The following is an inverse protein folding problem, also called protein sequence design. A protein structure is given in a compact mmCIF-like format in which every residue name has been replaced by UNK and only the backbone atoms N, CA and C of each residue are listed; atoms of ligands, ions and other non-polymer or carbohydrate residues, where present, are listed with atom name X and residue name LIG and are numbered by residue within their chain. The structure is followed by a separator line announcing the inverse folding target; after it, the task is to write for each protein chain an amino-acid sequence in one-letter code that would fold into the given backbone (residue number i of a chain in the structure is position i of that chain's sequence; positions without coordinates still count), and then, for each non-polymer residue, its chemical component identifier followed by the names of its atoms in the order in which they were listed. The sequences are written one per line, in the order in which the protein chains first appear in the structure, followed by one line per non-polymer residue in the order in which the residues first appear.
data_IF_121285056430
#
_entry.id   IF_121285056430
#
_cell.length_a   1.000
_cell.length_b   1.000
_cell.length_c   1.000
_cell.angle_alpha   90.00
_cell.angle_beta   90.00
_cell.angle_gamma   90.00
#
_symmetry.space_group_name_H-M   'P 1'
#
loop_
_entity.id
_entity.type
_entity.pdbx_description
1 polymer ?
#
# COMPACT_ATOMS: atom_id res chain seq x y z
N UNK A 1 -23.78 -42.34 -20.05
CA UNK A 1 -24.25 -41.91 -18.49
C UNK A 1 -22.35 -42.18 -18.12
N UNK A 2 -21.56 -42.08 -17.72
CA UNK A 2 -20.31 -41.65 -17.35
C UNK A 2 -19.81 -40.74 -17.11
N UNK A 3 -19.79 -40.10 -18.65
CA UNK A 3 -19.12 -38.70 -18.57
C UNK A 3 -20.14 -37.91 -18.12
N UNK A 4 -21.27 -37.87 -18.13
CA UNK A 4 -22.46 -36.92 -17.27
C UNK A 4 -21.97 -36.91 -15.80
N UNK A 5 -21.94 -37.98 -15.20
CA UNK A 5 -21.22 -38.29 -13.98
C UNK A 5 -20.22 -37.51 -13.37
N UNK A 6 -19.19 -37.92 -14.45
CA UNK A 6 -17.94 -37.19 -13.83
C UNK A 6 -18.20 -35.28 -13.87
N UNK A 7 -19.03 -35.01 -15.13
CA UNK A 7 -19.41 -33.37 -15.29
C UNK A 7 -20.21 -32.61 -14.03
N UNK A 8 -20.99 -33.52 -13.54
CA UNK A 8 -21.93 -33.40 -12.09
C UNK A 8 -20.81 -33.35 -11.07
N UNK A 9 -19.89 -34.61 -10.70
CA UNK A 9 -19.02 -34.75 -9.51
C UNK A 9 -18.23 -33.27 -9.92
N UNK A 10 -17.75 -33.06 -11.17
CA UNK A 10 -16.81 -32.02 -11.06
C UNK A 10 -17.22 -30.71 -10.47
N UNK A 11 -18.74 -30.53 -11.18
CA UNK A 11 -18.84 -28.99 -10.77
C UNK A 11 -19.36 -28.94 -9.31
N UNK A 12 -20.18 -30.32 -8.71
CA UNK A 12 -20.40 -30.20 -7.26
C UNK A 12 -19.28 -29.83 -7.09
N UNK A 13 -17.82 -30.37 -7.18
CA UNK A 13 -16.65 -30.20 -6.44
C UNK A 13 -16.09 -28.43 -6.52
N UNK A 14 -16.32 -28.00 -7.66
CA UNK A 14 -15.80 -27.03 -7.66
C UNK A 14 -16.75 -25.95 -6.95
N UNK A 15 -18.22 -26.05 -7.08
CA UNK A 15 -18.94 -25.13 -6.19
C UNK A 15 -18.43 -25.27 -4.43
N UNK A 16 -18.16 -26.62 -4.11
CA UNK A 16 -17.54 -27.06 -2.39
C UNK A 16 -16.57 -26.19 -2.36
N UNK A 17 -15.22 -26.18 -3.41
CA UNK A 17 -14.20 -25.48 -3.16
C UNK A 17 -14.72 -24.11 -3.18
N UNK A 18 -15.61 -23.70 -3.94
CA UNK A 18 -15.71 -22.12 -4.65
C UNK A 18 -16.77 -21.08 -2.82
N UNK A 19 -17.60 -22.46 -2.41
CA UNK A 19 -17.55 -21.94 -0.44
C UNK A 19 -17.01 -22.08 0.08
N UNK A 20 -15.68 -22.67 0.30
CA UNK A 20 -14.43 -23.31 1.26
C UNK A 20 -14.05 -21.83 0.98
N UNK A 21 -13.11 -21.05 -0.31
CA UNK A 21 -12.44 -19.82 -0.48
C UNK A 21 -13.74 -18.43 -0.02
N UNK A 22 -14.55 -18.69 -0.24
CA UNK A 22 -15.33 -17.61 0.12
C UNK A 22 -15.74 -17.53 1.65
N UNK A 23 -16.03 -18.51 2.39
CA UNK A 23 -16.23 -18.98 4.45
C UNK A 23 -15.21 -18.26 4.57
N UNK A 24 -14.00 -18.51 4.37
CA UNK A 24 -12.13 -17.81 4.33
C UNK A 24 -12.56 -16.84 4.59
N UNK A 25 -12.71 -16.16 3.27
CA UNK A 25 -12.19 -14.82 3.13
C UNK A 25 -12.92 -14.01 4.05
N UNK A 26 -14.31 -14.39 3.98
CA UNK A 26 -15.72 -13.63 5.10
C UNK A 26 -14.84 -13.78 6.34
N UNK A 27 -14.60 -15.00 6.74
CA UNK A 27 -14.52 -14.66 8.11
C UNK A 27 -13.32 -13.98 8.99
N UNK A 28 -12.19 -14.43 7.90
CA UNK A 28 -11.00 -13.64 8.14
C UNK A 28 -11.17 -12.11 8.14
N UNK A 29 -11.59 -11.24 7.02
CA UNK A 29 -12.74 -10.01 7.28
C UNK A 29 -13.48 -9.76 8.36
N UNK A 30 -14.56 -10.51 8.92
CA UNK A 30 -15.26 -10.20 10.14
C UNK A 30 -14.26 -9.96 10.88
N UNK A 31 -13.52 -11.03 11.47
CA UNK A 31 -12.27 -11.20 12.64
C UNK A 31 -11.55 -10.17 12.66
N UNK A 32 -10.82 -9.42 11.29
CA UNK A 32 -10.03 -8.52 11.53
C UNK A 32 -10.96 -7.29 11.85
N UNK A 33 -11.86 -6.99 11.31
CA UNK A 33 -12.97 -6.15 11.16
C UNK A 33 -13.84 -5.45 12.30
N UNK A 34 -14.60 -6.35 12.31
CA UNK A 34 -15.67 -6.69 13.50
C UNK A 34 -15.18 -6.83 14.58
N UNK A 35 -14.25 -7.42 15.03
CA UNK A 35 -14.17 -8.43 16.29
C UNK A 35 -13.11 -7.85 16.61
N UNK A 36 -12.06 -7.33 16.32
CA UNK A 36 -10.73 -6.40 16.49
C UNK A 36 -11.07 -5.06 16.29
N UNK A 37 -11.78 -4.56 15.15
CA UNK A 37 -12.05 -3.30 15.02
C UNK A 37 -11.02 -2.19 14.30
N UNK A 38 -10.83 -0.71 15.00
CA UNK A 38 -9.68 -0.24 14.64
C UNK A 38 -8.21 -1.22 15.13
N UNK A 39 -7.42 -1.02 13.87
CA UNK A 39 -5.40 -1.57 14.46
C UNK A 39 -4.72 -0.66 13.67
N UNK A 40 -4.77 0.64 14.61
CA UNK A 40 -4.00 1.56 13.94
C UNK A 40 -2.04 0.88 14.46
N UNK A 41 -1.15 0.89 13.49
CA UNK A 41 -0.49 0.61 13.36
C UNK A 41 0.22 1.37 14.62
N UNK A 42 1.64 0.20 15.05
CA UNK A 42 2.08 0.16 16.65
C UNK A 42 1.08 0.05 17.90
N UNK A 43 -0.04 -0.30 17.69
CA UNK A 43 -1.37 -0.80 18.38
C UNK A 43 -1.13 -1.77 18.77
N UNK A 44 -1.94 -2.62 20.05
CA UNK A 44 -2.25 -4.14 20.98
C UNK A 44 -2.99 -4.42 19.82
N UNK A 45 -3.80 -3.49 19.09
CA UNK A 45 -4.92 -4.25 18.27
C UNK A 45 -4.53 -4.62 17.23
N UNK A 46 -3.41 -4.28 16.66
CA UNK A 46 -2.11 -4.09 15.47
C UNK A 46 -1.55 -5.34 15.88
N UNK A 47 -0.87 -5.61 17.05
CA UNK A 47 -0.38 -7.32 17.74
C UNK A 47 -0.97 -8.21 17.73
N UNK A 48 -2.60 -7.76 17.55
CA UNK A 48 -3.70 -9.07 18.07
C UNK A 48 -3.95 -9.48 16.24
N UNK A 49 -4.35 -8.81 15.75
CA UNK A 49 -4.42 -8.53 14.13
C UNK A 49 -3.35 -9.76 13.56
N UNK A 50 -2.20 -9.14 14.25
CA UNK A 50 -0.89 -9.76 13.67
C UNK A 50 -0.95 -11.53 13.78
N UNK A 51 -1.12 -11.64 15.37
CA UNK A 51 -1.32 -12.94 15.41
C UNK A 51 -2.66 -13.62 15.21
N UNK A 52 -3.56 -13.38 14.38
CA UNK A 52 -4.78 -13.82 14.12
C UNK A 52 -4.43 -13.95 12.49
N UNK A 53 -3.77 -12.92 12.30
CA UNK A 53 -3.32 -13.73 10.39
C UNK A 53 -2.59 -14.56 10.40
N UNK A 54 -1.26 -14.65 11.47
CA UNK A 54 -0.51 -15.67 11.31
C UNK A 54 -1.05 -17.36 12.00
N UNK A 55 -2.15 -17.24 12.42
CA UNK A 55 -2.84 -18.81 12.92
C UNK A 55 -3.35 -18.62 11.76
N UNK A 56 -4.42 -17.87 11.02
CA UNK A 56 -4.82 -18.14 9.88
C UNK A 56 -4.04 -18.63 9.05
N UNK A 57 -2.72 -18.39 8.62
CA UNK A 57 -1.92 -18.68 7.57
C UNK A 57 -0.99 -19.91 7.51
N UNK A 58 -1.24 -20.16 8.81
CA UNK A 58 -0.47 -21.55 9.41
C UNK A 58 -1.93 -22.77 9.19
N UNK A 59 -2.96 -22.36 9.55
CA UNK A 59 -4.09 -23.31 9.17
C UNK A 59 -4.69 -23.80 7.57
N UNK A 60 -4.47 -22.71 6.66
CA UNK A 60 -4.13 -23.13 5.40
C UNK A 60 -2.91 -23.39 4.76
N UNK A 61 -1.72 -24.00 5.95
CA UNK A 61 -1.24 -25.02 4.73
C UNK A 61 0.24 -24.17 4.69
N UNK A 62 0.62 -22.53 5.76
CA UNK A 62 1.44 -21.84 4.79
C UNK A 62 2.81 -21.72 6.35
N UNK A 63 4.35 -21.53 6.00
CA UNK A 63 5.44 -21.45 7.24
C UNK A 63 4.96 -20.25 7.01
N UNK A 64 5.05 -20.09 8.69
CA UNK A 64 4.55 -18.65 9.22
C UNK A 64 5.49 -17.68 9.93
N UNK A 65 6.46 -16.83 9.69
CA UNK A 65 7.05 -15.97 10.30
C UNK A 65 6.65 -14.66 10.62
N UNK A 66 6.96 -14.25 12.27
CA UNK A 66 6.35 -12.88 12.24
C UNK A 66 7.83 -12.02 12.50
N UNK A 67 7.83 -11.13 11.82
CA UNK A 67 8.77 -10.23 11.56
C UNK A 67 8.53 -8.98 12.41
N UNK A 68 9.39 -8.43 13.48
CA UNK A 68 8.81 -7.13 14.63
C UNK A 68 10.18 -6.37 14.08
N UNK A 69 9.37 -5.24 14.05
CA UNK A 69 10.15 -3.93 13.89
C UNK A 69 10.01 -2.69 14.46
N UNK A 70 10.82 -1.88 13.94
CA UNK A 70 10.34 -0.64 14.79
C UNK A 70 9.50 0.47 13.70
N UNK A 71 8.39 1.10 14.08
CA UNK A 71 7.77 2.47 12.93
C UNK A 71 7.51 3.82 14.20
N UNK A 72 7.17 4.62 13.00
CA UNK A 72 7.06 5.86 13.59
C UNK A 72 5.33 5.94 14.14
N UNK A 73 4.87 6.20 15.11
CA UNK A 73 3.49 5.86 15.82
C UNK A 73 2.62 7.50 15.04
N UNK A 74 3.45 8.15 14.93
CA UNK A 74 2.62 9.37 13.92
C UNK A 74 3.35 9.73 12.88
N UNK A 75 3.00 8.95 11.60
CA UNK A 75 4.23 9.04 10.22
C UNK A 75 3.93 10.52 9.79
N UNK A 76 2.63 11.05 9.77
CA UNK A 76 2.43 11.96 9.13
C UNK A 76 3.15 13.20 9.58
N UNK A 77 3.15 13.38 10.96
CA UNK A 77 4.05 14.30 11.71
C UNK A 77 5.05 14.88 11.09
N UNK A 78 5.77 13.87 10.44
CA UNK A 78 7.35 13.79 9.77
C UNK A 78 6.87 15.50 8.89
N UNK A 79 6.05 15.20 7.84
CA UNK A 79 5.60 15.99 6.90
C UNK A 79 5.38 17.32 7.99
N UNK A 80 4.89 17.74 9.12
CA UNK A 80 4.18 19.01 9.98
C UNK A 80 6.22 19.26 10.39
N UNK A 81 6.99 18.33 10.83
CA UNK A 81 7.92 18.84 11.59
C UNK A 81 8.72 19.44 10.73
N UNK A 82 8.56 19.00 9.18
CA UNK A 82 9.23 20.20 7.65
C UNK A 82 8.63 21.13 8.01
N UNK A 83 7.14 21.33 7.94
CA UNK A 83 6.40 22.57 7.87
C UNK A 83 7.08 23.64 9.00
N UNK A 84 7.16 23.14 9.95
CA UNK A 84 7.34 23.89 10.76
C UNK A 84 8.95 24.55 11.29
N UNK A 85 9.60 23.57 11.14
CA UNK A 85 11.32 23.49 10.46
C UNK A 85 11.13 24.75 9.06
N UNK A 86 10.81 24.72 8.43
CA UNK A 86 10.39 25.29 7.34
C UNK A 86 9.94 27.16 7.57
N UNK A 87 9.24 27.15 8.96
CA UNK A 87 8.26 28.37 9.16
C UNK A 87 9.96 29.49 9.76
N UNK A 88 10.35 28.55 10.75
CA UNK A 88 11.82 28.88 11.09
C UNK A 88 12.50 29.40 10.07
N UNK A 89 13.03 28.75 9.44
CA UNK A 89 13.54 29.41 8.22
C UNK A 89 13.38 30.28 7.60
N UNK A 90 12.06 30.19 7.19
CA UNK A 90 11.54 31.75 6.73
C UNK A 90 11.48 33.10 7.85
N UNK A 91 11.75 32.93 8.88
CA UNK A 91 11.86 33.76 10.04
C UNK A 91 13.14 34.30 10.33
N UNK A 92 14.04 33.08 10.22
CA UNK A 92 15.16 33.66 10.27
C UNK A 92 15.94 34.26 9.03
N UNK A 93 15.13 33.99 7.99
CA UNK A 93 15.77 34.91 6.49
C UNK A 93 15.42 35.84 6.24
N UNK A 94 14.87 36.87 7.84
CA UNK A 94 15.09 38.05 7.84
C UNK A 94 16.35 38.94 8.60
N UNK A 95 16.80 37.96 8.98
CA UNK A 95 18.35 38.26 9.37
C UNK A 95 19.87 37.48 8.77
N UNK A 96 18.96 36.41 8.36
CA UNK A 96 19.90 35.70 8.05
C UNK A 96 19.74 34.69 7.08
N UNK A 97 19.74 35.41 5.51
CA UNK A 97 19.01 34.97 4.50
C UNK A 97 20.11 33.61 3.76
N UNK A 98 21.29 33.42 3.93
CA UNK A 98 22.04 32.83 3.08
C UNK A 98 21.91 31.19 4.06
N UNK A 99 22.10 31.37 5.30
CA UNK A 99 21.73 30.28 5.93
C UNK A 99 20.12 29.58 5.98
N UNK A 100 19.41 30.66 5.47
CA UNK A 100 17.63 30.18 5.55
C UNK A 100 17.72 29.39 4.08
N UNK A 101 18.51 29.63 3.07
CA UNK A 101 18.76 29.67 1.63
C UNK A 101 18.96 28.05 2.24
N UNK A 102 19.94 28.08 2.72
CA UNK A 102 20.66 26.31 2.87
C UNK A 102 19.80 25.31 3.45
N UNK A 103 19.19 25.82 4.80
CA UNK A 103 17.80 25.20 5.26
C UNK A 103 16.84 24.59 4.77
N UNK A 104 16.26 26.02 3.79
CA UNK A 104 15.27 25.62 3.05
C UNK A 104 15.39 24.26 1.91
N UNK A 105 16.81 24.46 1.11
CA UNK A 105 17.29 23.82 -0.19
C UNK A 105 17.36 22.43 0.72
N UNK A 106 18.38 22.39 2.08
CA UNK A 106 17.97 20.76 2.67
C UNK A 106 16.51 20.06 2.94
N UNK A 107 15.66 21.01 3.84
CA UNK A 107 14.14 20.87 3.90
C UNK A 107 13.53 20.25 2.48
N UNK A 108 13.48 20.87 1.29
CA UNK A 108 13.55 20.70 -0.07
C UNK A 108 13.90 19.04 -0.67
N UNK A 109 14.69 18.94 -0.13
CA UNK A 109 15.25 17.39 -0.26
C UNK A 109 15.02 16.49 0.61
N UNK A 110 14.70 16.83 1.58
CA UNK A 110 14.11 16.18 2.50
C UNK A 110 12.66 15.65 2.23
N UNK A 111 11.78 16.92 2.01
CA UNK A 111 10.22 16.00 1.59
C UNK A 111 10.16 16.10 0.27
N UNK A 112 11.22 16.16 -0.07
CA UNK A 112 10.76 14.76 -1.73
C UNK A 112 11.59 13.48 -1.41
N UNK A 113 12.16 12.94 -0.76
CA UNK A 113 13.19 12.07 0.22
C UNK A 113 11.67 11.40 0.56
N UNK A 114 11.18 11.81 1.52
CA UNK A 114 9.98 11.60 2.49
C UNK A 114 8.49 10.91 1.63
N UNK A 115 8.66 11.94 0.45
CA UNK A 115 7.53 11.60 -0.44
C UNK A 115 7.80 10.55 -1.41
N UNK A 116 9.08 10.21 -1.73
CA UNK A 116 9.45 9.34 -2.61
C UNK A 116 10.33 8.20 -2.65
N UNK A 117 11.02 8.07 -1.46
CA UNK A 117 12.33 6.97 -0.94
C UNK A 117 11.50 6.67 0.17
N UNK A 118 12.45 5.68 0.98
CA UNK A 118 12.26 5.28 2.52
C UNK A 118 12.13 6.37 3.40
N UNK A 119 11.15 6.18 4.44
CA UNK A 119 10.82 7.58 5.50
C UNK A 119 12.36 7.90 6.32
N UNK A 120 12.73 8.77 6.40
CA UNK A 120 14.10 9.52 6.90
C UNK A 120 13.74 9.98 7.90
N UNK A 121 12.65 10.54 8.53
CA UNK A 121 12.17 12.00 9.30
C UNK A 121 11.14 10.53 10.09
N UNK A 122 10.79 9.53 9.49
CA UNK A 122 10.07 8.84 10.65
C UNK A 122 11.21 8.32 11.54
N UNK A 123 12.05 8.08 11.20
CA UNK A 123 13.44 7.60 12.44
C UNK A 123 13.36 9.01 13.60
N UNK A 124 13.52 10.19 12.73
CA UNK A 124 13.45 11.03 14.12
C UNK A 124 12.11 11.20 15.11
N UNK A 125 10.85 10.54 14.57
CA UNK A 125 9.73 10.66 15.81
C UNK A 125 9.95 9.17 16.69
N UNK A 126 8.86 9.39 17.46
CA UNK A 126 8.74 8.39 18.86
C UNK A 126 8.64 6.99 17.66
N UNK A 127 9.23 6.09 18.08
CA UNK A 127 9.40 4.90 17.22
C UNK A 127 8.83 3.84 18.06
N UNK A 128 7.90 3.06 17.90
CA UNK A 128 7.36 1.84 18.76
C UNK A 128 7.40 0.92 18.14
N UNK A 129 7.14 -0.72 18.32
CA UNK A 129 7.53 -2.11 17.91
C UNK A 129 6.10 -2.10 16.59
N UNK A 130 6.43 -2.72 15.71
CA UNK A 130 5.16 -3.15 15.02
C UNK A 130 5.61 -4.45 14.13
N UNK A 131 4.91 -5.36 13.74
CA UNK A 131 5.53 -6.52 12.99
C UNK A 131 4.71 -6.57 11.79
N UNK A 132 5.33 -7.38 10.63
CA UNK A 132 4.90 -8.26 9.53
C UNK A 132 4.58 -9.50 9.72
N UNK A 133 3.21 -10.04 8.98
CA UNK A 133 3.10 -11.36 9.08
C UNK A 133 3.21 -11.89 7.48
N UNK A 134 4.30 -12.98 7.65
CA UNK A 134 4.83 -13.40 6.23
C UNK A 134 4.52 -14.91 6.42
N UNK A 135 3.36 -15.15 5.60
CA UNK A 135 3.25 -17.02 5.02
C UNK A 135 4.29 -17.23 3.97
N UNK A 136 4.87 -18.28 3.89
CA UNK A 136 5.14 -19.20 2.99
C UNK A 136 4.78 -20.30 1.78
N UNK A 137 5.00 -20.81 1.37
CA UNK A 137 4.48 -21.96 0.73
C UNK A 137 5.92 -22.18 -0.36
N UNK A 138 6.72 -22.90 -0.16
CA UNK A 138 8.46 -23.49 -0.55
C UNK A 138 7.54 -24.01 -1.90
N UNK A 139 8.24 -23.43 -3.06
CA UNK A 139 8.75 -24.68 -4.43
C UNK A 139 8.85 -25.96 -3.93
N UNK A 140 8.45 -27.26 -5.03
CA UNK A 140 9.28 -28.42 -4.28
C UNK A 140 10.47 -28.77 -5.02
N UNK A 141 11.38 -27.73 -5.83
CA UNK A 141 12.75 -27.98 -5.99
C UNK A 141 12.83 -26.41 -6.19
N UNK A 142 14.37 -26.19 -6.05
CA UNK A 142 14.61 -25.20 -6.09
C UNK A 142 13.66 -23.70 -6.97
N UNK A 143 13.76 -22.90 -6.67
CA UNK A 143 12.31 -21.98 -6.91
C UNK A 143 12.99 -21.07 -8.11
N UNK A 144 12.49 -20.97 -9.00
CA UNK A 144 12.67 -19.88 -10.11
C UNK A 144 12.24 -18.67 -10.66
N UNK A 145 11.05 -18.87 -9.97
CA UNK A 145 9.97 -17.47 -9.43
C UNK A 145 9.55 -17.46 -7.38
N UNK A 146 9.36 -16.27 -7.39
CA UNK A 146 8.89 -16.04 -5.96
C UNK A 146 7.48 -15.12 -6.81
N UNK A 147 6.33 -15.53 -6.12
CA UNK A 147 5.15 -14.38 -5.93
C UNK A 147 5.39 -13.88 -4.92
N UNK A 148 5.07 -12.52 -4.74
CA UNK A 148 4.28 -11.90 -3.20
C UNK A 148 3.48 -11.22 -3.52
N UNK A 149 2.96 -11.93 -2.57
CA UNK A 149 1.32 -10.79 -2.38
C UNK A 149 1.41 -10.15 -1.13
N UNK A 150 0.94 -8.62 -1.44
CA UNK A 150 1.49 -7.55 -0.62
C UNK A 150 0.31 -7.58 0.17
N UNK A 151 -0.56 -7.20 1.20
CA UNK A 151 -1.65 -6.98 1.96
C UNK A 151 -0.98 -5.88 3.00
N UNK A 152 -1.89 -5.03 3.56
CA UNK A 152 -1.70 -4.38 4.85
C UNK A 152 -2.65 -4.74 5.87
N UNK A 153 -2.31 -5.12 7.32
CA UNK A 153 -3.06 -5.59 8.12
C UNK A 153 -3.36 -4.51 9.47
N UNK A 154 -2.67 -3.35 9.22
CA UNK A 154 -3.11 -2.18 10.44
C UNK A 154 -3.93 -1.30 9.69
N UNK A 155 -4.70 -0.82 10.12
CA UNK A 155 -6.22 0.30 9.78
C UNK A 155 -5.57 2.02 9.88
N UNK A 156 -6.07 2.48 8.49
CA UNK A 156 -5.42 3.61 9.13
C UNK A 156 -6.57 5.03 9.44
N UNK A 157 -6.27 5.80 9.54
CA UNK A 157 -6.77 7.30 10.22
C UNK A 157 -7.34 7.50 8.59
N UNK A 158 -8.49 7.91 9.37
CA UNK A 158 -9.45 8.50 8.45
C UNK A 158 -9.12 9.98 7.81
N UNK A 159 -9.32 9.72 6.76
CA UNK A 159 -9.45 11.45 5.95
C UNK A 159 -11.32 11.55 4.99
N UNK A 160 -11.08 13.03 5.74
CA UNK A 160 -12.47 13.60 5.25
C UNK A 160 -12.76 13.37 3.70
N UNK A 161 -13.82 13.20 3.53
CA UNK A 161 -13.97 12.78 2.11
C UNK A 161 -13.68 14.13 0.80
N UNK A 162 -13.93 15.03 1.30
CA UNK A 162 -13.89 16.15 0.80
C UNK A 162 -12.38 16.35 0.59
N UNK A 163 -11.46 15.83 0.93
CA UNK A 163 -10.54 16.07 1.26
C UNK A 163 -9.36 14.49 0.65
N UNK A 164 -10.35 13.57 -0.03
CA UNK A 164 -9.48 12.59 -0.80
C UNK A 164 -9.69 13.00 -2.05
N UNK A 165 -9.76 13.62 -2.56
CA UNK A 165 -9.32 14.02 -4.29
C UNK A 165 -8.46 15.19 -4.14
N UNK A 166 -8.10 15.78 -3.02
CA UNK A 166 -6.86 17.09 -2.87
C UNK A 166 -5.64 16.28 -1.93
N UNK A 167 -5.74 15.25 -2.04
CA UNK A 167 -4.55 14.18 -0.79
C UNK A 167 -3.82 14.61 -1.98
N UNK A 168 -3.43 14.33 -3.06
CA UNK A 168 -2.16 14.69 -3.71
C UNK A 168 -1.24 15.63 -3.62
N UNK A 169 -2.56 16.91 -3.75
CA UNK A 169 -2.25 18.15 -3.76
C UNK A 169 -1.62 18.47 -2.38
N UNK A 170 -2.24 18.27 -1.35
CA UNK A 170 -2.11 18.25 0.18
C UNK A 170 -0.47 17.69 0.17
N UNK A 171 -0.16 17.05 -0.16
CA UNK A 171 1.03 16.09 -0.47
C UNK A 171 2.31 16.38 -0.58
N UNK A 172 1.81 17.46 -1.84
CA UNK A 172 2.96 18.54 -2.73
C UNK A 172 3.10 19.71 -2.36
N UNK A 173 2.26 20.41 -1.20
CA UNK A 173 1.90 21.73 -0.94
C UNK A 173 2.92 21.68 -0.04
N UNK A 174 3.97 21.37 0.76
CA UNK A 174 4.93 21.53 1.85
C UNK A 174 6.13 21.59 0.44
N UNK A 175 6.58 20.67 -0.09
CA UNK A 175 7.66 21.19 -1.20
C UNK A 175 7.50 21.78 -2.11
N UNK A 176 6.27 22.05 -2.54
CA UNK A 176 5.62 23.97 -3.45
C UNK A 176 6.37 24.76 -2.41
N UNK A 177 5.70 25.13 -0.96
CA UNK A 177 6.53 25.88 -0.24
C UNK A 177 7.76 25.74 0.34
N UNK A 178 8.34 25.47 0.19
CA UNK A 178 9.72 25.30 -0.19
C UNK A 178 10.49 25.75 -1.05
N UNK A 179 9.94 25.76 -2.16
CA UNK A 179 9.93 26.17 -3.65
C UNK A 179 10.28 27.76 -3.59
N UNK A 180 8.36 28.29 -3.31
CA UNK A 180 8.30 29.41 -2.84
C UNK A 180 8.95 30.13 -2.07
N UNK A 181 9.50 29.18 -0.79
CA UNK A 181 10.17 30.05 -0.05
C UNK A 181 11.56 30.51 -0.39
N UNK A 182 12.69 29.64 -1.37
CA UNK A 182 13.73 29.83 -1.99
C UNK A 182 13.14 31.06 -2.92
N UNK A 183 12.34 31.06 -3.46
CA UNK A 183 11.98 32.72 -4.83
C UNK A 183 11.90 33.57 -4.09
N UNK A 184 11.51 33.69 -2.83
CA UNK A 184 10.46 34.53 -1.81
C UNK A 184 12.13 35.07 -1.14
N UNK A 185 13.30 34.38 -0.81
CA UNK A 185 14.29 34.68 -0.35
C UNK A 185 15.11 35.50 -1.03
N UNK A 186 14.98 34.68 -2.46
CA UNK A 186 15.75 35.50 -3.28
C UNK A 186 15.57 37.09 -3.48
N UNK A 187 13.85 37.37 -3.70
CA UNK A 187 13.66 38.51 -3.69
C UNK A 187 14.06 39.35 -2.64
N UNK A 188 13.80 38.88 -1.79
CA UNK A 188 13.94 39.44 -0.16
C UNK A 188 15.75 40.20 -0.28
N UNK A 189 16.68 39.23 -1.08
CA UNK A 189 17.82 39.52 -0.87
C UNK A 189 18.12 40.85 -1.81
N UNK A 190 17.72 40.77 -3.21
CA UNK A 190 18.11 41.97 -4.09
C UNK A 190 17.14 43.13 -4.18
N UNK A 191 15.23 42.88 -3.27
CA UNK A 191 14.76 44.29 -3.41
C UNK A 191 14.59 43.97 -1.49
N UNK A 192 14.94 44.41 -0.68
CA UNK A 192 15.00 44.43 0.50
C UNK A 192 13.41 45.43 1.11
N UNK A 193 13.06 46.21 0.53
CA UNK A 193 11.76 46.91 0.30
C UNK A 193 10.74 45.85 0.18
N UNK A 194 10.80 44.54 -0.07
CA UNK A 194 9.80 43.50 -0.58
C UNK A 194 9.50 42.40 0.93
N UNK A 195 10.96 42.29 1.55
CA UNK A 195 10.60 41.39 2.80
C UNK A 195 9.11 41.04 2.87
N UNK A 196 8.47 41.11 2.72
CA UNK A 196 7.26 41.34 3.03
C UNK A 196 6.49 40.15 1.98
N UNK A 197 7.22 39.36 0.99
CA UNK A 197 6.73 38.51 0.41
C UNK A 197 7.12 37.22 1.01
N UNK A 198 7.76 36.69 1.55
CA UNK A 198 8.15 36.06 2.71
C UNK A 198 7.28 35.24 3.43
N UNK A 199 6.00 36.07 3.13
CA UNK A 199 4.72 35.96 4.04
C UNK A 199 3.89 35.11 3.32
N UNK A 200 3.97 35.28 1.77
CA UNK A 200 3.35 33.94 1.15
C UNK A 200 4.05 32.73 1.54
N UNK A 201 4.70 32.22 1.31
CA UNK A 201 5.04 30.59 1.59
C UNK A 201 5.31 30.62 3.26
N UNK A 202 5.11 31.05 3.77
CA UNK A 202 4.95 31.49 5.54
C UNK A 202 3.40 31.18 5.72
N UNK A 203 2.52 31.79 4.92
CA UNK A 203 1.29 31.23 5.38
C UNK A 203 0.64 29.62 4.72
N UNK A 204 1.42 29.31 3.71
CA UNK A 204 1.13 28.06 2.85
C UNK A 204 1.53 27.17 3.93
N UNK A 205 2.81 27.33 4.52
CA UNK A 205 3.51 25.98 5.60
C UNK A 205 2.95 26.30 6.78
N UNK A 206 1.94 27.08 7.07
CA UNK A 206 1.41 27.49 8.50
C UNK A 206 0.34 26.53 8.23
N UNK A 207 -0.49 26.75 6.84
CA UNK A 207 -1.86 25.99 6.80
C UNK A 207 -1.69 24.46 6.78
N UNK A 208 -0.53 24.37 6.11
CA UNK A 208 -0.09 22.54 5.92
C UNK A 208 0.64 21.98 7.45
N UNK A 209 1.27 22.61 8.54
CA UNK A 209 1.47 22.54 9.45
C UNK A 209 0.38 22.18 10.39
N UNK A 210 -0.25 23.29 10.11
CA UNK A 210 -2.23 23.40 10.93
C UNK A 210 -2.82 22.25 10.90
N UNK A 211 -2.51 21.71 9.43
CA UNK A 211 -3.79 20.29 9.06
C UNK A 211 -3.41 19.20 9.32
N UNK A 212 -1.85 19.27 9.44
CA UNK A 212 -1.21 17.75 9.66
C UNK A 212 -1.63 17.99 11.38
N UNK A 213 -1.36 18.68 12.47
CA UNK A 213 -1.81 18.74 13.60
C UNK A 213 -2.67 18.51 13.75
N UNK A 214 -3.73 18.94 13.15
CA UNK A 214 -5.43 18.75 13.24
C UNK A 214 -5.56 17.45 12.65
N UNK A 215 -4.72 16.76 11.96
CA UNK A 215 -4.94 15.20 11.94
C UNK A 215 -4.66 14.53 12.28
N UNK A 216 -3.29 14.62 13.04
CA UNK A 216 -2.79 13.91 14.65
C UNK A 216 -3.39 13.87 15.33
N UNK A 217 -3.78 15.09 16.24
CA UNK A 217 -4.81 15.20 16.75
C UNK A 217 -5.99 14.92 17.30
N UNK A 218 -6.65 14.55 16.01
CA UNK A 218 -8.56 14.65 15.86
C UNK A 218 -8.74 13.79 15.05
N UNK A 219 -8.15 13.55 14.38
CA UNK A 219 -8.54 12.59 12.75
C UNK A 219 -9.00 10.63 13.90
N UNK A 220 -10.12 10.19 13.49
CA UNK A 220 -10.94 8.71 13.67
C UNK A 220 -10.20 8.25 13.31
N UNK A 221 -10.29 6.45 13.53
CA UNK A 221 -9.55 5.68 12.65
C UNK A 221 -10.65 4.66 12.32
N UNK A 222 -10.26 4.42 10.77
CA UNK A 222 -11.25 3.29 10.08
C UNK A 222 -11.34 2.11 10.72
N UNK A 223 -12.33 1.03 10.87
CA UNK A 223 -11.98 -0.09 11.16
C UNK A 223 -11.13 -0.82 10.40
N UNK A 224 -11.05 -0.43 8.78
CA UNK A 224 -9.92 -0.70 7.75
C UNK A 224 -10.33 -1.85 7.33
N UNK A 225 -11.82 -1.81 6.93
CA UNK A 225 -12.61 -3.20 6.66
C UNK A 225 -12.08 -3.78 4.78
N UNK A 226 -11.77 -2.63 4.09
CA UNK A 226 -10.91 -2.96 2.69
C UNK A 226 -9.86 -3.17 2.71
N UNK A 227 -8.76 -2.97 4.01
CA UNK A 227 -7.37 -3.43 4.23
C UNK A 227 -7.75 -5.40 4.84
N UNK A 228 -8.75 -5.25 5.95
CA UNK A 228 -8.88 -6.81 5.78
C UNK A 228 -9.77 -7.79 4.78
N UNK A 229 -10.26 -7.09 4.04
CA UNK A 229 -10.91 -7.86 2.81
C UNK A 229 -9.85 -8.61 1.95
N UNK A 230 -8.71 -7.01 1.84
CA UNK A 230 -7.34 -7.86 0.91
C UNK A 230 -6.41 -8.88 1.54
N UNK A 231 -6.07 -8.99 2.84
CA UNK A 231 -5.73 -9.74 3.74
C UNK A 231 -6.38 -11.53 3.91
N UNK A 232 -7.80 -11.27 3.84
CA UNK A 232 -8.95 -12.46 3.56
C UNK A 232 -9.06 -12.95 2.16
N UNK A 233 -8.94 -12.43 1.58
CA UNK A 233 -8.46 -12.27 -0.01
C UNK A 233 -6.81 -13.52 -0.38
N UNK A 234 -6.13 -12.71 0.00
CA UNK A 234 -4.96 -13.02 -0.06
C UNK A 234 -4.43 -14.58 0.36
N UNK A 235 -4.79 -15.03 2.04
CA UNK A 235 -5.35 -15.55 2.34
C UNK A 235 -6.29 -16.97 2.10
N UNK A 236 -7.34 -16.46 1.20
CA UNK A 236 -7.92 -17.32 0.60
C UNK A 236 -7.29 -18.25 -0.55
N UNK A 237 -7.00 -17.26 -1.31
CA UNK A 237 -5.92 -17.27 -2.44
C UNK A 237 -4.42 -18.75 -2.13
N UNK A 238 -3.91 -18.47 -1.21
CA UNK A 238 -3.24 -19.33 -0.72
C UNK A 238 -3.67 -20.00 -0.50
N UNK A 239 -4.67 -20.93 0.86
CA UNK A 239 -5.44 -21.96 0.77
C UNK A 239 -5.63 -22.99 -0.70
N UNK A 240 -6.26 -22.21 -1.21
CA UNK A 240 -6.51 -23.28 -2.66
C UNK A 240 -5.70 -23.36 -3.94
N UNK A 241 -4.49 -22.32 -3.54
CA UNK A 241 -3.07 -21.98 -4.78
C UNK A 241 -2.32 -23.41 -4.49
N UNK A 242 -1.99 -24.39 -5.16
CA UNK A 242 -1.17 -25.50 -4.94
C UNK A 242 0.00 -25.27 -4.83
N UNK A 243 0.75 -26.04 -4.09
CA UNK A 243 2.96 -26.08 -4.10
C UNK A 243 2.75 -26.42 -5.45
N UNK A 244 3.73 -25.85 -6.21
CA UNK A 244 4.39 -25.95 -7.48
C UNK A 244 5.92 -25.94 -7.08
N UNK A 245 6.14 -26.83 -8.44
CA UNK A 245 7.67 -27.06 -8.56
C UNK A 245 8.89 -26.02 -8.36
N UNK A 246 8.60 -25.27 -9.07
CA UNK A 246 9.29 -24.19 -9.73
C UNK A 246 8.84 -22.43 -9.38
N UNK A 247 7.97 -22.11 -8.28
CA UNK A 247 7.38 -21.25 -7.79
C UNK A 247 6.76 -21.34 -6.88
N UNK A 248 7.67 -20.48 -6.25
CA UNK A 248 7.55 -20.07 -4.55
C UNK A 248 6.26 -18.89 -4.46
N UNK A 249 5.27 -19.48 -3.39
CA UNK A 249 4.20 -18.40 -2.95
C UNK A 249 4.65 -17.38 -1.70
N UNK A 250 4.53 -16.36 -1.43
CA UNK A 250 4.71 -15.46 -0.09
C UNK A 250 3.62 -14.81 0.11
N UNK A 251 2.75 -14.65 0.83
CA UNK A 251 1.76 -13.70 1.33
C UNK A 251 1.92 -12.80 2.61
N UNK A 252 2.33 -11.83 2.42
CA UNK A 252 3.03 -10.80 3.38
C UNK A 252 1.93 -9.83 3.92
N UNK A 253 1.41 -10.14 4.90
CA UNK A 253 0.69 -9.09 6.14
C UNK A 253 1.65 -7.70 6.29
N UNK A 254 2.10 -6.89 5.86
CA UNK A 254 2.49 -5.71 6.38
C UNK A 254 1.81 -4.89 7.51
N UNK A 255 2.30 -4.29 8.38
CA UNK A 255 2.30 -3.81 9.50
C UNK A 255 2.54 -2.45 8.85
N UNK A 256 2.56 -1.18 9.87
CA UNK A 256 2.92 0.46 9.63
C UNK A 256 2.77 0.42 8.03
N UNK A 257 1.86 -0.06 7.26
CA UNK A 257 1.50 0.29 5.96
C UNK A 257 1.47 2.23 6.27
N UNK A 258 0.30 2.80 6.98
CA UNK A 258 0.05 4.01 7.33
C UNK A 258 1.28 5.00 7.40
N UNK A 259 2.45 3.87 7.96
CA UNK A 259 3.56 4.68 8.28
C UNK A 259 4.76 4.77 7.38
N UNK A 260 4.17 5.50 6.00
CA UNK A 260 4.97 5.58 4.86
C UNK A 260 5.92 4.09 4.41
N UNK A 261 5.35 3.17 4.54
CA UNK A 261 5.59 1.67 3.96
C UNK A 261 6.71 1.44 5.14
N UNK A 262 6.58 1.54 6.56
CA UNK A 262 7.74 1.20 7.01
C UNK A 262 8.06 -0.81 7.23
N UNK A 263 6.71 -1.29 6.83
CA UNK A 263 6.74 -2.65 7.22
C UNK A 263 7.38 -3.01 5.83
N UNK A 264 7.22 -2.87 4.73
CA UNK A 264 7.66 -3.02 3.31
C UNK A 264 8.96 -2.89 3.44
N UNK A 265 9.50 -1.64 4.16
CA UNK A 265 11.19 -1.44 4.19
C UNK A 265 11.80 -2.52 4.88
N UNK A 266 11.12 -2.67 5.85
CA UNK A 266 11.59 -3.52 7.31
C UNK A 266 11.98 -5.29 6.56
N UNK A 267 10.69 -5.74 5.54
CA UNK A 267 10.62 -6.88 4.25
C UNK A 267 12.04 -6.51 3.76
N UNK A 268 12.03 -6.19 2.95
CA UNK A 268 13.27 -5.69 1.87
C UNK A 268 14.65 -5.69 2.19
N UNK A 269 14.95 -5.27 3.98
CA UNK A 269 15.88 -5.30 4.50
C UNK A 269 16.12 -6.12 4.68
N UNK A 270 15.14 -7.87 5.41
CA UNK A 270 15.70 -8.51 6.08
C UNK A 270 15.33 -9.93 5.27
N UNK A 271 14.93 -9.69 3.52
CA UNK A 271 14.83 -10.75 3.21
C UNK A 271 15.09 -10.72 1.91
N UNK A 272 16.53 -11.28 1.47
CA UNK A 272 17.03 -11.10 0.15
C UNK A 272 15.64 -11.60 -1.22
N UNK A 273 14.87 -10.29 -1.87
CA UNK A 273 14.61 -11.01 -2.93
C UNK A 273 15.02 -10.30 -3.85
N UNK A 274 15.29 -11.79 -4.78
CA UNK A 274 16.42 -11.50 -6.21
C UNK A 274 15.36 -10.61 -7.04
N UNK A 275 15.35 -9.61 -7.81
CA UNK A 275 14.71 -8.71 -8.59
C UNK A 275 14.41 -8.97 -10.08
N UNK A 276 15.10 -10.09 -10.62
CA UNK A 276 15.05 -10.69 -11.88
C UNK A 276 14.17 -12.37 -11.44
N UNK A 277 13.99 -12.56 -9.77
CA UNK A 277 12.71 -13.76 -9.94
C UNK A 277 11.68 -13.69 -8.83
N UNK A 278 11.75 -12.13 -8.92
CA UNK A 278 10.68 -11.71 -7.51
C UNK A 278 9.80 -10.90 -8.06
N UNK A 279 8.24 -11.25 -8.29
CA UNK A 279 7.12 -10.79 -8.57
C UNK A 279 6.00 -10.05 -7.42
N UNK A 280 5.81 -9.22 -7.60
CA UNK A 280 5.19 -8.49 -6.17
C UNK A 280 3.34 -7.87 -6.91
N UNK A 281 2.63 -8.43 -6.43
CA UNK A 281 1.50 -8.43 -6.44
C UNK A 281 0.92 -7.61 -5.14
N UNK A 282 0.88 -6.40 -5.17
CA UNK A 282 0.19 -5.39 -4.31
C UNK A 282 -1.63 -5.84 -3.88
N UNK A 283 -2.35 -5.70 -3.39
CA UNK A 283 -3.59 -5.25 -2.80
C UNK A 283 -4.06 -4.73 -1.79
N UNK A 284 -3.93 -3.59 -2.21
CA UNK A 284 -4.04 -2.36 -1.09
C UNK A 284 -6.05 -2.73 -1.33
N UNK A 285 -6.75 -2.77 -0.43
CA UNK A 285 -8.03 -1.88 -0.36
C UNK A 285 -8.78 -2.66 -1.17
N UNK A 286 -9.33 -3.74 -0.80
CA UNK A 286 -10.73 -4.86 -1.78
C UNK A 286 -11.66 -5.04 -1.29
N UNK A 287 -13.17 -4.83 -1.82
CA UNK A 287 -14.13 -5.02 -1.60
C UNK A 287 -14.75 -3.79 -1.76
N UNK A 288 -14.75 -2.33 -2.29
CA UNK A 288 -15.36 -1.49 -2.44
C UNK A 288 -14.88 -0.96 -3.86
N UNK A 289 -15.70 -0.17 -4.65
CA UNK A 289 -15.79 0.19 -5.71
C UNK A 289 -15.55 -1.05 -6.93
N UNK A 290 -14.84 -0.69 -8.24
CA UNK A 290 -14.63 -1.45 -9.17
C UNK A 290 -13.18 -2.08 -8.99
N UNK A 291 -12.99 -3.44 -9.30
CA UNK A 291 -11.56 -3.57 -9.23
C UNK A 291 -11.11 -3.39 -10.29
N UNK A 292 -9.67 -2.47 -10.01
CA UNK A 292 -8.66 -2.00 -11.13
C UNK A 292 -7.41 -2.67 -11.04
N UNK A 293 -6.74 -2.67 -12.23
CA UNK A 293 -5.84 -2.67 -12.13
C UNK A 293 -4.82 -1.29 -12.51
N UNK A 294 -3.82 -0.80 -11.64
CA UNK A 294 -3.37 0.31 -11.73
C UNK A 294 -2.03 0.52 -13.05
N UNK A 295 -2.80 1.26 -13.97
CA UNK A 295 -1.90 1.09 -15.34
C UNK A 295 -0.34 2.26 -14.59
N UNK A 296 -0.91 3.12 -13.59
CA UNK A 296 0.71 4.04 -13.31
C UNK A 296 0.18 4.68 -12.02
N UNK A 297 0.91 4.65 -11.43
CA UNK A 297 0.95 5.49 -9.80
C UNK A 297 2.33 6.36 -9.44
N UNK A 298 2.29 6.98 -8.25
CA UNK A 298 3.09 7.74 -7.51
C UNK A 298 3.25 9.23 -7.99
N UNK A 299 3.67 9.53 -7.18
CA UNK A 299 3.11 11.12 -6.62
C UNK A 299 3.79 12.40 -7.71
N UNK A 300 4.34 12.42 -8.25
CA UNK A 300 5.68 13.05 -9.06
C UNK A 300 6.11 12.69 -10.62
N UNK A 301 6.61 10.99 -10.57
CA UNK A 301 6.69 10.29 -11.36
C UNK A 301 5.33 9.58 -11.38
N UNK A 302 4.90 9.25 -12.47
CA UNK A 302 4.20 7.98 -12.77
C UNK A 302 4.77 7.08 -13.03
N UNK A 303 4.89 5.87 -12.29
CA UNK A 303 5.37 4.31 -12.64
C UNK A 303 4.46 3.48 -13.44
N UNK A 304 4.84 2.69 -14.12
CA UNK A 304 4.14 1.59 -14.92
C UNK A 304 4.19 0.49 -14.23
N UNK A 305 3.27 -0.46 -14.20
CA UNK A 305 3.10 -1.67 -13.42
C UNK A 305 4.42 -2.64 -14.91
N UNK A 306 4.74 -3.81 -14.30
CA UNK A 306 5.66 -4.65 -14.84
C UNK A 306 4.38 -5.10 -16.00
N UNK A 307 5.60 -5.27 -17.35
CA UNK A 307 4.75 -5.50 -18.95
C UNK A 307 3.71 -7.40 -18.69
N UNK A 308 4.65 -8.14 -18.29
CA UNK A 308 4.60 -9.08 -18.22
C UNK A 308 3.37 -9.61 -17.22
N UNK A 309 2.89 -8.90 -16.51
CA UNK A 309 1.98 -9.13 -15.20
C UNK A 309 1.09 -8.75 -15.73
N UNK A 310 1.36 -6.80 -16.11
CA UNK A 310 -0.03 -6.38 -17.05
C UNK A 310 -0.55 -6.80 -17.86
N UNK A 311 0.08 -7.82 -18.81
CA UNK A 311 -0.04 -8.44 -20.19
C UNK A 311 -1.00 -9.81 -19.66
N UNK A 312 -0.41 -10.17 -18.55
CA UNK A 312 -1.54 -11.82 -18.03
C UNK A 312 -2.60 -11.30 -17.47
N UNK A 313 -2.84 -10.04 -17.02
CA UNK A 313 -4.13 -9.38 -16.23
C UNK A 313 -4.78 -8.78 -17.55
N UNK A 314 -4.38 -8.61 -18.56
CA UNK A 314 -5.32 -7.93 -19.31
C UNK A 314 -5.97 -9.06 -20.60
N UNK A 315 -4.87 -10.27 -20.99
CA UNK A 315 -5.50 -11.50 -21.32
C UNK A 315 -6.93 -12.15 -20.60
N UNK A 316 -6.27 -12.16 -19.47
CA UNK A 316 -7.50 -12.39 -18.75
C UNK A 316 -8.77 -12.10 -18.29
N UNK A 317 -8.78 -10.85 -19.02
CA UNK A 317 -10.11 -9.72 -18.73
C UNK A 317 -11.07 -10.86 -20.11
N UNK A 318 -13.06 -10.52 -18.82
CA UNK A 318 -13.65 -11.48 -19.84
C UNK A 318 -14.72 -10.80 -19.83
N UNK A 319 -15.71 -11.09 -20.81
CA UNK A 319 -17.07 -9.79 -20.83
C UNK A 319 -17.88 -10.04 -18.94
N UNK A 320 -17.72 -11.17 -18.53
CA UNK A 320 -18.01 -11.77 -16.90
C UNK A 320 -16.89 -11.46 -15.62
N UNK A 321 -15.75 -10.83 -16.27
CA UNK A 321 -15.14 -10.01 -15.41
C UNK A 321 -14.37 -9.36 -16.17
N UNK A 322 -14.82 -8.29 -16.29
CA UNK A 322 -14.28 -7.20 -16.94
C UNK A 322 -13.41 -6.02 -15.58
N UNK A 323 -12.03 -6.32 -15.76
CA UNK A 323 -11.24 -5.73 -14.97
C UNK A 323 -10.83 -4.21 -15.44
N UNK A 324 -11.09 -3.09 -15.04
CA UNK A 324 -11.07 -1.47 -15.40
C UNK A 324 -9.60 -1.49 -15.29
N UNK A 325 -8.89 -0.87 -15.98
CA UNK A 325 -7.27 -0.26 -16.29
C UNK A 325 -7.59 1.15 -16.11
N UNK A 326 -7.02 1.88 -14.79
CA UNK A 326 -7.03 3.18 -14.53
C UNK A 326 -5.41 3.33 -13.94
N UNK A 327 -4.93 4.45 -13.83
CA UNK A 327 -3.93 5.40 -13.39
C UNK A 327 -4.53 5.83 -12.22
N UNK A 328 -3.77 5.51 -10.81
CA UNK A 328 -4.08 5.81 -9.24
C UNK A 328 -3.60 7.11 -9.09
N UNK A 329 -4.03 8.44 -8.91
CA UNK A 329 -3.26 9.62 -8.58
C UNK A 329 -3.98 9.68 -7.14
N UNK A 330 -3.73 8.83 -6.20
CA UNK A 330 -4.23 9.47 -5.00
C UNK A 330 -2.54 9.12 -4.29
N UNK A 331 -2.79 8.58 -2.97
CA UNK A 331 -1.09 8.31 -2.07
C UNK A 331 -0.50 7.33 -2.94
N UNK A 332 1.08 7.54 -2.84
CA UNK A 332 1.80 6.20 -2.88
C UNK A 332 1.39 5.00 -2.55
N UNK A 333 1.03 4.23 -3.46
CA UNK A 333 0.80 2.09 -3.21
C UNK A 333 2.63 2.02 -2.85
N UNK A 334 2.73 0.90 -2.31
CA UNK A 334 4.12 0.11 -2.06
C UNK A 334 4.57 -0.35 -3.37
N UNK A 335 3.53 -0.47 -4.44
CA UNK A 335 3.92 -1.37 -5.69
C UNK A 335 5.32 0.01 -6.54
N UNK A 336 4.50 1.48 -6.13
CA UNK A 336 5.49 2.47 -6.78
C UNK A 336 6.98 2.06 -6.31
N UNK A 337 6.77 1.61 -5.16
CA UNK A 337 8.13 1.98 -4.58
C UNK A 337 8.78 0.67 -4.73
N UNK A 338 8.42 -0.19 -4.97
CA UNK A 338 9.07 -1.49 -5.93
C UNK A 338 9.56 -1.53 -6.80
N UNK A 339 8.12 -0.70 -8.18
CA UNK A 339 8.71 -0.30 -9.43
C UNK A 339 10.11 0.60 -9.51
N UNK A 340 10.43 1.53 -8.05
CA UNK A 340 11.64 2.58 -8.36
C UNK A 340 12.83 1.58 -7.51
N UNK A 341 12.50 0.69 -6.74
CA UNK A 341 13.47 0.11 -6.80
C UNK A 341 14.06 -1.39 -8.02
N UNK A 342 13.58 -1.15 -8.50
CA UNK A 342 13.94 -1.95 -9.75
C UNK A 342 12.80 -4.03 -9.90
N UNK A 343 11.88 -3.49 -8.76
CA UNK A 343 11.22 -4.97 -8.86
C UNK A 343 10.27 -5.16 -10.25
N UNK A 344 10.00 -6.10 -10.44
CA UNK A 344 8.46 -6.99 -10.50
C UNK A 344 7.18 -6.33 -10.05
N UNK A 345 6.62 -5.08 -9.90
CA UNK A 345 5.17 -5.44 -9.51
C UNK A 345 3.79 -4.50 -9.83
N UNK A 346 2.84 -4.88 -9.43
CA UNK A 346 1.61 -4.77 -9.90
C UNK A 346 0.52 -4.15 -8.82
N UNK A 347 -0.23 -3.27 -8.79
CA UNK A 347 -1.35 -3.22 -7.78
C UNK A 347 -2.75 -3.57 -8.57
N UNK A 348 -3.75 -4.38 -7.80
CA UNK A 348 -4.65 -4.63 -7.56
C UNK A 348 -5.88 -4.13 -6.70
N UNK A 349 -6.67 -3.13 -7.15
CA UNK A 349 -7.38 -2.09 -6.04
C UNK A 349 -8.54 -2.20 -6.33
N UNK A 350 -9.42 -1.83 -5.33
CA UNK A 350 -11.00 -1.03 -5.34
C UNK A 350 -11.11 0.49 -5.70
N UNK A 351 -11.27 1.13 -7.02
CA UNK A 351 -11.39 2.39 -7.17
C UNK A 351 -12.78 2.87 -7.41
N UNK A 352 -13.21 3.98 -6.89
CA UNK A 352 -14.38 4.54 -7.73
C UNK A 352 -14.23 5.00 -9.44
N UNK A 353 -15.06 5.53 -9.50
CA UNK A 353 -15.39 5.60 -11.33
C UNK A 353 -14.53 6.80 -11.55
N UNK A 354 -14.20 7.28 -10.55
CA UNK A 354 -13.54 9.09 -10.72
C UNK A 354 -12.20 8.81 -10.36
N UNK A 355 -11.52 7.45 -10.21
CA UNK A 355 -10.12 6.93 -10.07
C UNK A 355 -9.51 7.37 -8.67
N UNK A 356 -10.03 7.34 -7.65
CA UNK A 356 -9.88 7.93 -6.24
C UNK A 356 -10.17 6.59 -5.25
N UNK A 357 -9.37 6.14 -4.31
CA UNK A 357 -9.57 4.92 -3.65
C UNK A 357 -11.34 5.00 -2.99
N UNK A 358 -11.65 3.60 -2.92
CA UNK A 358 -13.25 3.50 -2.87
C UNK A 358 -13.31 2.90 -0.97
N UNK A 359 -13.71 3.31 -0.31
CA UNK A 359 -13.80 2.87 1.29
C UNK A 359 -12.24 2.92 2.18
N UNK A 360 -11.12 2.90 1.24
CA UNK A 360 -9.70 3.48 1.96
C UNK A 360 -10.09 5.00 2.70
N UNK A 361 -9.71 4.80 3.72
CA UNK A 361 -9.28 6.46 4.65
C UNK A 361 -11.22 6.68 4.91
N UNK A 362 -12.42 6.21 4.40
CA UNK A 362 -13.27 6.93 4.25
C UNK A 362 -14.35 6.80 5.93
N UNK A 363 -15.24 7.35 6.15
CA UNK A 363 -16.53 6.54 6.91
C UNK A 363 -17.25 5.80 6.44
N UNK A 364 -17.26 5.23 5.03
CA UNK A 364 -17.86 4.10 5.00
C UNK A 364 -16.89 2.63 4.50
N UNK A 365 -15.63 3.23 5.07
CA UNK A 365 -15.00 1.64 5.29
C UNK A 365 -15.37 0.29 6.31
N UNK A 366 -16.23 0.03 6.02
CA UNK A 366 -17.24 -0.64 7.37
C UNK A 366 -17.23 -2.31 6.53
N UNK A 367 -17.40 -3.50 7.07
CA UNK A 367 -17.64 -4.38 6.51
C UNK A 367 -19.06 -4.75 6.01
N UNK A 368 -20.09 -4.41 6.23
CA UNK A 368 -21.51 -4.45 5.84
C UNK A 368 -21.98 -3.43 4.47
N UNK A 369 -20.59 -2.88 4.04
CA UNK A 369 -20.20 -1.78 2.68
C UNK A 369 -19.64 -2.52 2.10
N UNK A 370 -19.00 -3.83 1.77
CA UNK A 370 -18.22 -4.54 1.34
C UNK A 370 -18.86 -5.69 0.23
N UNK A 371 -18.33 -5.36 -0.86
CA UNK A 371 -19.01 -6.05 -2.47
C UNK A 371 -18.37 -7.23 -2.22
N UNK A 372 -19.06 -8.50 -1.73
CA UNK A 372 -18.71 -9.63 -1.99
C UNK A 372 -18.60 -10.03 -3.30
N UNK A 373 -19.51 -9.41 -4.60
CA UNK A 373 -19.23 -9.91 -6.32
C UNK A 373 -17.62 -9.14 -6.59
N UNK A 374 -17.19 -8.35 -5.75
CA UNK A 374 -16.42 -7.77 -6.30
C UNK A 374 -14.85 -8.90 -5.34
N UNK A 375 -15.06 -9.08 -4.39
CA UNK A 375 -13.74 -9.61 -3.85
C UNK A 375 -13.90 -11.34 -4.74
N UNK A 376 -14.95 -11.83 -4.90
CA UNK A 376 -15.05 -13.10 -5.47
C UNK A 376 -14.50 -13.09 -6.73
N UNK A 377 -15.05 -11.54 -7.70
CA UNK A 377 -14.12 -11.24 -9.06
C UNK A 377 -12.33 -10.98 -8.57
N UNK A 378 -12.06 -10.83 -7.69
CA UNK A 378 -10.53 -10.05 -7.25
C UNK A 378 -9.78 -11.66 -7.09
N UNK A 379 -10.52 -12.61 -6.01
CA UNK A 379 -10.00 -14.15 -6.01
C UNK A 379 -9.99 -14.98 -7.15
N UNK A 380 -10.70 -14.82 -8.58
CA UNK A 380 -11.15 -15.33 -9.15
C UNK A 380 -9.96 -15.33 -10.43
N UNK A 381 -9.57 -13.75 -10.64
CA UNK A 381 -8.67 -12.99 -11.06
C UNK A 381 -7.21 -13.32 -10.81
N UNK A 382 -7.25 -12.86 -9.50
CA UNK A 382 -5.59 -13.73 -9.25
C UNK A 382 -5.53 -14.82 -8.86
N UNK A 383 -6.17 -15.93 -8.72
CA UNK A 383 -5.95 -17.37 -8.77
C UNK A 383 -5.52 -17.66 -10.73
N UNK A 384 -6.35 -17.53 -11.89
CA UNK A 384 -5.98 -17.44 -13.17
C UNK A 384 -4.59 -16.57 -13.20
N UNK A 385 -4.34 -15.47 -12.75
CA UNK A 385 -2.93 -15.08 -13.29
C UNK A 385 -1.70 -15.71 -12.29
N UNK A 386 -1.92 -16.18 -10.93
CA UNK A 386 -1.13 -17.24 -10.24
C UNK A 386 -0.75 -18.33 -11.23
N UNK A 387 -1.94 -19.06 -11.75
CA UNK A 387 -2.00 -20.16 -12.58
C UNK A 387 -1.11 -19.85 -13.75
N UNK A 388 -1.58 -18.79 -14.47
CA UNK A 388 -0.89 -18.52 -15.94
C UNK A 388 0.31 -18.39 -15.22
N UNK A 389 1.11 -17.53 -14.39
CA UNK A 389 2.52 -17.27 -14.29
C UNK A 389 2.95 -18.76 -13.68
N UNK A 390 2.37 -19.44 -13.22
CA UNK A 390 3.14 -20.65 -13.12
C UNK A 390 3.41 -21.45 -14.15
N UNK A 391 2.51 -21.65 -14.99
CA UNK A 391 2.55 -22.47 -16.28
C UNK A 391 3.80 -21.81 -17.20
N UNK A 392 4.14 -20.25 -17.31
CA UNK A 392 4.84 -19.65 -18.09
C UNK A 392 6.14 -19.84 -17.74
N UNK A 393 6.61 -19.94 -16.00
CA UNK A 393 7.82 -20.18 -15.67
C UNK A 393 8.19 -21.92 -15.77
N UNK A 394 7.11 -22.81 -15.86
CA UNK A 394 7.67 -23.71 -16.43
C UNK A 394 8.07 -24.47 -17.85
N UNK A 395 7.75 -24.04 -18.49
CA UNK A 395 7.53 -23.84 -20.02
C UNK A 395 9.19 -22.83 -20.22
N UNK A 396 9.71 -22.24 -19.77
CA UNK A 396 10.78 -21.25 -19.70
C UNK A 396 12.07 -22.30 -20.15
N UNK A 397 12.87 -22.79 -20.76
CA UNK A 397 13.98 -23.74 -20.89
C UNK A 397 15.01 -22.97 -19.82
N UNK A 398 15.58 -24.11 -19.07
CA UNK A 398 17.01 -23.87 -17.99
C UNK A 398 17.62 -23.25 -18.64
N UNK A 399 17.70 -22.17 -17.86
CA UNK A 399 19.29 -21.31 -18.27
C UNK A 399 20.24 -21.95 -17.69
N UNK A 400 21.60 -22.24 -18.51
CA UNK A 400 22.56 -22.42 -18.41
C UNK A 400 23.26 -22.64 -17.12
#
# INVERSE_FOLDING_TARGET
MATQKKLLASRAQIALVKMSEQSVQQRITGTLADEIGERPATSTAEARASAVIAAQMRQVGLEVGVQTFSAAAAPSAGLGLLAGVGLVALGLGWWLPYPSIALMVLLLLLAVRELHGPPVLASLLRQRPSQNVIGTRAATRTPRARIVLLCHLDSPRMLSPSRASWLRVWLLSIPFGFSLGLVALGIAIFLPAWHSVLLIPGLLLLVCLLVVLRRESRAEWTVGAVDAAAVGTAIALAADWPQRDDVELWVVALGAGAAAGSGIQALLNSYPFPKEETWFINLPWLGRGNLTIVAGEGLWRERKPDQQLAKMFHELQSASAPLIRSAYRGERLDSARLLALGYHAISVVGLKSDGTAAGFRQPDDETRLLSVPQMELALRVLRRVLDRFARNQSNEPQRP
#
